data_IF_162030504345
#
_entry.id   IF_162030504345
#
_cell.length_a   1.000
_cell.length_b   1.000
_cell.length_c   1.000
_cell.angle_alpha   90.00
_cell.angle_beta   90.00
_cell.angle_gamma   90.00
#
_symmetry.space_group_name_H-M   'P 1'
#
loop_
_entity.id
_entity.type
_entity.pdbx_description
1 polymer ?
#
# COMPACT_ATOMS: atom_id res chain seq x y z
N UNK A 1 -9.88 0.14 -15.48
CA UNK A 1 -8.58 -0.31 -15.18
C UNK A 1 -8.17 -1.76 -15.62
N UNK A 2 -7.40 -2.04 -16.48
CA UNK A 2 -6.53 -3.43 -16.74
C UNK A 2 -5.75 -3.73 -15.56
N UNK A 3 -6.45 -5.01 -15.58
CA UNK A 3 -5.92 -6.27 -14.11
C UNK A 3 -4.26 -6.48 -14.78
N UNK A 4 -3.04 -5.48 -14.42
CA UNK A 4 -1.60 -5.88 -14.38
C UNK A 4 -1.27 -7.43 -13.50
N UNK A 5 -0.96 -7.98 -14.45
CA UNK A 5 -0.49 -9.58 -13.67
C UNK A 5 1.00 -9.25 -12.96
N UNK A 6 1.61 -8.39 -12.08
CA UNK A 6 2.24 -8.28 -11.38
C UNK A 6 3.25 -9.79 -10.50
N UNK A 7 3.95 -10.52 -11.36
CA UNK A 7 4.14 -11.41 -10.78
C UNK A 7 5.66 -11.25 -9.79
N UNK A 8 5.21 -11.96 -8.37
CA UNK A 8 6.01 -11.85 -7.58
C UNK A 8 7.13 -13.00 -8.24
N UNK A 9 8.61 -13.12 -7.57
CA UNK A 9 9.40 -13.98 -7.40
C UNK A 9 9.46 -15.11 -6.64
N UNK A 10 9.80 -16.14 -6.56
CA UNK A 10 10.07 -17.44 -6.34
C UNK A 10 9.82 -17.19 -4.79
N UNK A 11 10.77 -17.01 -4.12
CA UNK A 11 11.08 -16.52 -2.67
C UNK A 11 10.29 -15.69 -2.30
N UNK A 12 9.94 -14.46 -2.62
CA UNK A 12 8.81 -13.57 -1.83
C UNK A 12 7.93 -14.14 -2.28
N UNK A 13 6.88 -15.08 -3.44
CA UNK A 13 5.64 -16.00 -3.44
C UNK A 13 5.63 -17.22 -1.76
N UNK A 14 7.51 -17.69 -1.57
CA UNK A 14 7.10 -18.90 -1.23
C UNK A 14 6.86 -18.05 0.33
N UNK A 15 7.53 -16.84 0.84
CA UNK A 15 7.21 -15.76 2.15
C UNK A 15 5.59 -15.68 2.51
N UNK A 16 4.89 -14.97 1.26
CA UNK A 16 3.54 -14.69 1.28
C UNK A 16 2.75 -15.72 1.65
N UNK A 17 3.16 -16.78 0.76
CA UNK A 17 2.28 -18.39 1.24
C UNK A 17 2.78 -19.16 2.73
N UNK A 18 4.02 -18.69 3.48
CA UNK A 18 3.54 -19.17 4.69
C UNK A 18 3.42 -18.49 5.37
N UNK A 19 3.43 -16.77 5.46
CA UNK A 19 2.89 -16.01 6.86
C UNK A 19 1.28 -16.44 6.41
N UNK A 20 0.63 -15.98 4.54
CA UNK A 20 -1.06 -16.27 4.89
C UNK A 20 -1.65 -18.01 5.84
N UNK A 21 -0.44 -18.70 5.39
CA UNK A 21 -1.06 -20.02 5.97
C UNK A 21 -0.61 -19.90 7.59
N UNK A 22 0.30 -19.12 8.14
CA UNK A 22 0.09 -18.84 9.81
C UNK A 22 -1.08 -18.22 10.04
N UNK A 23 -1.67 -16.85 9.27
CA UNK A 23 -2.59 -16.91 9.55
C UNK A 23 -4.20 -17.49 9.47
N UNK A 24 -4.44 -18.68 8.52
CA UNK A 24 -5.38 -19.48 8.29
C UNK A 24 -6.04 -18.64 7.09
N UNK A 25 -5.47 -17.87 6.28
CA UNK A 25 -5.97 -16.75 5.04
C UNK A 25 -4.83 -17.54 4.06
N UNK A 26 -5.71 -17.31 2.81
CA UNK A 26 -5.72 -17.64 0.90
C UNK A 26 -4.07 -16.37 0.97
N UNK A 27 -2.99 -16.98 0.14
CA UNK A 27 -2.12 -15.37 -0.19
C UNK A 27 -2.99 -14.36 -0.56
N UNK A 28 -3.79 -14.92 -1.97
CA UNK A 28 -4.40 -13.28 -2.42
C UNK A 28 -5.28 -12.66 -1.77
N UNK A 29 -5.76 -13.07 -0.62
CA UNK A 29 -6.59 -12.26 0.82
C UNK A 29 -4.77 -11.53 1.31
N UNK A 30 -4.38 -12.12 1.59
CA UNK A 30 -3.12 -11.70 2.62
C UNK A 30 -2.80 -10.57 1.68
N UNK A 31 -2.29 -10.51 0.41
CA UNK A 31 -1.49 -9.93 -0.62
C UNK A 31 -2.32 -8.66 -1.00
N UNK A 32 -3.84 -8.55 -1.20
CA UNK A 32 -4.66 -7.62 -0.67
C UNK A 32 -4.85 -6.93 0.64
N UNK A 33 -4.42 -7.34 1.55
CA UNK A 33 -4.48 -6.45 2.85
C UNK A 33 -3.73 -5.63 2.92
N UNK A 34 -2.28 -6.36 2.03
CA UNK A 34 -1.16 -5.91 2.39
C UNK A 34 -1.10 -4.54 1.27
N UNK A 35 -1.23 -4.57 0.33
CA UNK A 35 -1.18 -3.83 -0.56
C UNK A 35 -2.30 -2.50 0.02
N UNK A 36 -3.55 -2.95 0.39
CA UNK A 36 -4.54 -1.82 1.06
C UNK A 36 -3.73 -0.90 1.96
N UNK A 37 -2.80 -1.77 2.71
CA UNK A 37 -2.33 -0.68 3.82
C UNK A 37 -0.93 0.16 3.70
N UNK A 38 -0.57 -0.40 2.64
CA UNK A 38 0.76 0.68 1.79
C UNK A 38 -0.09 1.57 1.56
N UNK A 39 -1.47 1.16 0.86
CA UNK A 39 -1.75 2.25 0.24
C UNK A 39 -2.59 3.42 0.86
N UNK A 40 -2.99 2.94 2.36
CA UNK A 40 -3.14 3.78 2.75
C UNK A 40 -2.14 4.74 3.61
N UNK A 41 -1.23 4.04 3.89
CA UNK A 41 -0.14 4.28 4.84
C UNK A 41 0.56 5.32 3.31
N UNK A 42 0.94 5.65 2.06
CA UNK A 42 1.08 6.23 0.99
C UNK A 42 0.03 7.32 0.91
N UNK A 43 -0.82 7.19 1.21
CA UNK A 43 -2.13 8.58 0.23
C UNK A 43 -2.75 9.40 1.88
N UNK A 44 -2.52 8.41 3.31
CA UNK A 44 -2.70 8.95 4.33
C UNK A 44 -2.15 10.86 4.25
N UNK A 45 -3.52 12.05 4.43
CA UNK A 45 -2.75 13.12 4.79
C UNK A 45 -1.60 12.89 5.79
N UNK A 46 -0.82 13.66 5.33
CA UNK A 46 0.66 14.27 6.48
C UNK A 46 0.20 16.08 6.61
N UNK A 47 -0.01 15.98 7.60
CA UNK A 47 0.15 17.51 8.04
C UNK A 47 1.40 18.11 7.33
N UNK A 48 1.75 18.97 7.04
CA UNK A 48 2.61 19.41 6.42
C UNK A 48 3.80 20.03 7.47
N UNK A 49 4.64 19.85 7.42
CA UNK A 49 6.01 19.79 8.31
C UNK A 49 6.63 21.05 8.40
N UNK A 50 5.79 22.25 7.73
CA UNK A 50 6.60 23.82 7.26
C UNK A 50 5.35 24.30 7.58
N UNK A 51 5.89 25.73 7.18
CA UNK A 51 5.32 26.71 6.96
C UNK A 51 4.14 26.79 5.62
N UNK A 52 2.78 26.91 6.28
CA UNK A 52 1.72 26.97 5.22
C UNK A 52 1.60 28.38 4.77
N UNK A 53 2.40 29.21 3.88
CA UNK A 53 2.18 30.53 2.87
C UNK A 53 1.02 30.46 2.47
N UNK A 54 -0.19 31.24 2.83
CA UNK A 54 -1.30 31.41 2.56
C UNK A 54 -1.00 32.27 0.93
N UNK A 55 -1.71 32.14 0.07
CA UNK A 55 -2.07 32.71 -1.02
C UNK A 55 -2.83 34.01 -0.82
N UNK A 56 -1.88 35.25 -0.98
CA UNK A 56 -2.63 36.57 -0.97
C UNK A 56 -3.17 36.99 -2.51
N UNK A 57 -4.80 37.21 -2.95
CA UNK A 57 -4.79 38.02 -3.76
C UNK A 57 -4.11 39.38 -3.60
N UNK A 58 -3.46 40.00 -5.24
CA UNK A 58 -3.03 41.47 -5.07
C UNK A 58 -4.31 41.78 -5.14
N UNK A 59 -4.22 42.92 -4.56
CA UNK A 59 -5.85 44.26 -4.48
C UNK A 59 -5.03 44.63 -5.89
#
# INVERSE_FOLDING_TARGET
MPIEEVGLDQGQMEQLEKEAARRGISPEALAAELIRRELANRTKPRSPRGVVTPFHRKA
#
